data_IF_669219358841
#
_entry.id   IF_669219358841
#
_cell.length_a   1.000
_cell.length_b   1.000
_cell.length_c   1.000
_cell.angle_alpha   90.00
_cell.angle_beta   90.00
_cell.angle_gamma   90.00
#
_symmetry.space_group_name_H-M   'P 1'
#
loop_
_entity.id
_entity.type
_entity.pdbx_description
1 polymer ?
#
# COMPACT_ATOMS: atom_id res chain seq x y z
N UNK A 1 36.40 15.19 26.08
CA UNK A 1 35.08 16.14 26.39
C UNK A 1 34.90 16.39 24.77
N UNK A 2 35.83 16.52 23.62
CA UNK A 2 35.60 17.21 22.37
C UNK A 2 34.29 15.67 21.63
N UNK A 3 34.98 14.84 22.41
CA UNK A 3 34.10 13.31 21.44
C UNK A 3 32.67 13.35 21.49
N UNK A 4 32.43 13.96 22.84
CA UNK A 4 30.62 13.71 23.36
C UNK A 4 30.26 15.01 22.96
N UNK A 5 30.77 16.17 22.34
CA UNK A 5 30.32 17.15 21.64
C UNK A 5 29.88 16.62 20.16
N UNK A 6 30.23 15.96 19.64
CA UNK A 6 30.39 15.69 18.25
C UNK A 6 29.36 14.93 17.76
N UNK A 7 29.38 13.56 18.74
CA UNK A 7 28.24 12.49 19.27
C UNK A 7 26.99 13.49 19.51
N UNK A 8 26.82 14.65 20.23
CA UNK A 8 25.72 15.12 19.70
C UNK A 8 25.17 16.03 18.63
N UNK A 9 26.23 16.35 18.24
CA UNK A 9 25.91 17.10 16.65
C UNK A 9 25.51 16.41 15.79
N UNK A 10 26.24 15.18 15.75
CA UNK A 10 25.67 14.34 14.85
C UNK A 10 23.91 13.60 14.70
N UNK A 11 23.94 13.94 16.47
CA UNK A 11 22.99 12.95 16.62
C UNK A 11 21.64 14.39 16.07
N UNK A 12 21.72 15.95 16.99
CA UNK A 12 21.11 16.55 16.22
C UNK A 12 20.33 16.56 15.14
N UNK A 13 21.59 16.56 13.92
CA UNK A 13 21.52 16.58 12.34
C UNK A 13 20.73 15.17 12.02
N UNK A 14 20.88 14.10 12.70
CA UNK A 14 20.35 12.63 12.02
C UNK A 14 18.83 12.88 12.48
N UNK A 15 18.06 13.62 13.90
CA UNK A 15 16.82 13.66 14.13
C UNK A 15 16.64 14.34 13.67
N UNK A 16 16.89 15.91 13.66
CA UNK A 16 16.10 16.46 12.32
C UNK A 16 15.86 16.40 11.21
N UNK A 17 17.26 15.85 10.34
CA UNK A 17 16.62 14.90 9.07
C UNK A 17 15.36 13.81 9.20
N UNK A 18 15.57 13.10 10.43
CA UNK A 18 14.82 12.25 10.63
C UNK A 18 13.36 12.54 10.53
N UNK A 19 13.64 13.72 11.54
CA UNK A 19 12.16 15.18 11.71
C UNK A 19 11.73 15.62 10.67
N UNK A 20 12.33 16.30 9.33
CA UNK A 20 12.27 16.51 8.37
C UNK A 20 11.74 15.36 7.21
N UNK A 21 12.17 14.27 7.43
CA UNK A 21 11.59 13.25 6.20
C UNK A 21 10.20 13.09 7.04
N UNK A 22 9.95 12.83 8.10
CA UNK A 22 8.90 12.97 8.83
C UNK A 22 7.55 13.98 8.32
N UNK A 23 8.15 14.92 8.49
CA UNK A 23 7.23 16.21 8.06
C UNK A 23 6.82 16.29 6.54
N UNK A 24 8.07 15.32 5.78
CA UNK A 24 8.10 16.14 3.98
C UNK A 24 6.99 14.73 3.96
N UNK A 25 7.07 13.66 4.42
CA UNK A 25 6.36 12.17 4.00
C UNK A 25 4.83 12.61 3.82
N UNK A 26 4.50 13.47 5.11
CA UNK A 26 2.92 13.86 5.11
C UNK A 26 2.37 14.58 4.19
N UNK A 27 3.38 15.55 3.80
CA UNK A 27 2.95 16.13 2.23
C UNK A 27 2.24 15.44 1.08
N UNK A 28 3.69 14.62 1.24
CA UNK A 28 3.28 13.57 -0.26
C UNK A 28 2.54 12.86 -0.59
N UNK A 29 1.84 12.48 0.76
CA UNK A 29 1.42 11.37 0.61
C UNK A 29 -0.13 11.20 0.02
N UNK A 30 -0.63 12.66 -0.31
CA UNK A 30 -1.84 13.24 -0.93
C UNK A 30 -1.22 13.22 -2.53
N UNK A 31 -0.40 13.23 -2.74
CA UNK A 31 0.03 13.65 -4.48
C UNK A 31 0.59 12.14 -5.13
N UNK A 32 0.47 11.58 -5.16
CA UNK A 32 1.09 10.15 -5.77
C UNK A 32 0.02 9.95 -7.29
N UNK A 33 -0.74 10.58 -6.93
CA UNK A 33 -1.87 10.50 -8.16
C UNK A 33 -0.92 11.71 -9.69
N UNK A 34 -0.98 12.75 -9.03
CA UNK A 34 0.10 13.60 -9.67
C UNK A 34 1.53 12.77 -10.14
N UNK A 35 2.24 12.12 -9.42
CA UNK A 35 3.67 11.69 -9.95
C UNK A 35 3.40 10.71 -10.91
N UNK A 36 2.07 9.55 -10.85
CA UNK A 36 1.35 8.59 -11.68
C UNK A 36 1.38 9.23 -13.05
N UNK A 37 0.30 10.08 -13.07
CA UNK A 37 0.44 11.25 -14.33
C UNK A 37 1.48 11.55 -15.15
N UNK A 38 2.46 12.29 -14.41
CA UNK A 38 3.40 12.87 -14.65
C UNK A 38 4.43 11.81 -15.17
N UNK A 39 4.66 10.62 -14.81
CA UNK A 39 5.92 9.72 -14.79
C UNK A 39 5.44 8.72 -16.06
N UNK A 40 3.70 8.14 -16.24
CA UNK A 40 2.76 7.61 -16.96
C UNK A 40 2.09 8.31 -18.08
N UNK A 41 1.71 9.65 -17.76
CA UNK A 41 1.00 10.37 -18.75
C UNK A 41 1.75 10.31 -20.27
N UNK A 42 1.64 9.71 -21.36
CA UNK A 42 1.76 9.44 -22.72
C UNK A 42 1.26 10.39 -23.01
N UNK A 43 2.38 10.99 -24.19
CA UNK A 43 2.37 12.03 -24.95
C UNK A 43 1.29 12.49 -25.87
N UNK A 44 1.36 13.53 -26.32
CA UNK A 44 0.36 14.25 -26.94
C UNK A 44 0.88 13.72 -28.31
N UNK A 45 0.13 12.97 -29.41
CA UNK A 45 -0.22 12.70 -30.62
C UNK A 45 -1.15 13.25 -31.51
N UNK A 46 -0.99 14.36 -31.96
CA UNK A 46 -1.97 15.29 -32.54
C UNK A 46 -1.50 15.15 -33.97
N UNK A 47 -1.86 13.95 -34.60
CA UNK A 47 -2.24 13.97 -36.29
C UNK A 47 -3.03 14.35 -36.88
N UNK A 48 -2.75 15.73 -37.56
CA UNK A 48 -3.54 16.14 -38.53
C UNK A 48 -2.63 15.94 -39.63
N UNK A 49 -4.37 15.25 -40.49
CA UNK A 49 -4.28 15.20 -41.70
C UNK A 49 -5.71 15.02 -42.65
N UNK A 50 -6.00 16.77 -42.96
CA UNK A 50 -6.85 16.79 -44.11
C UNK A 50 -6.24 16.51 -45.50
N UNK A 51 -6.02 15.96 -46.28
CA UNK A 51 -6.46 16.07 -47.94
C UNK A 51 -7.07 14.95 -48.41
N UNK A 52 -8.27 14.81 -49.63
CA UNK A 52 -7.81 14.55 -50.86
C UNK A 52 -7.30 13.20 -51.31
N UNK A 53 -8.48 12.13 -51.99
CA UNK A 53 -8.19 11.46 -53.19
C UNK A 53 -7.53 10.35 -53.38
N UNK A 54 -8.54 9.18 -53.41
CA UNK A 54 -8.53 7.93 -54.03
C UNK A 54 -7.39 7.01 -54.23
N UNK A 55 -7.87 5.61 -53.47
CA UNK A 55 -7.31 4.49 -54.10
C UNK A 55 -8.35 3.61 -53.62
N UNK A 56 -9.18 2.84 -54.75
CA UNK A 56 -9.90 1.68 -54.20
C UNK A 56 -9.01 0.54 -54.35
N UNK A 57 -9.47 -0.17 -52.91
CA UNK A 57 -8.81 -1.82 -53.23
C UNK A 57 -9.74 -2.49 -52.74
N UNK A 58 -9.88 -3.99 -53.44
CA UNK A 58 -11.55 -4.57 -53.12
C UNK A 58 -10.96 -5.22 -52.42
N UNK A 59 -12.00 -5.28 -50.96
CA UNK A 59 -12.89 -6.62 -50.50
C UNK A 59 -12.11 -8.08 -50.23
N UNK A 60 -11.54 -7.59 -48.69
CA UNK A 60 -11.56 -9.18 -48.02
C UNK A 60 -12.90 -9.21 -46.92
N UNK A 61 -13.25 -9.93 -46.79
CA UNK A 61 -14.47 -10.41 -46.12
C UNK A 61 -14.22 -10.15 -44.46
N UNK A 62 -14.40 -8.70 -44.36
CA UNK A 62 -14.33 -8.54 -42.86
C UNK A 62 -15.09 -8.46 -41.87
N UNK A 63 -15.38 -9.33 -41.45
CA UNK A 63 -16.10 -9.74 -40.29
C UNK A 63 -16.28 -8.25 -39.10
N UNK A 64 -16.73 -7.14 -39.34
CA UNK A 64 -16.96 -5.96 -38.11
C UNK A 64 -17.64 -6.80 -37.05
N UNK A 65 -17.27 -6.61 -35.88
CA UNK A 65 -17.48 -6.98 -34.64
C UNK A 65 -18.46 -5.47 -34.29
N UNK A 66 -19.81 -6.03 -33.64
CA UNK A 66 -20.40 -4.88 -33.36
C UNK A 66 -19.69 -3.60 -32.32
N UNK A 67 -19.90 -2.04 -32.57
CA UNK A 67 -19.08 -1.63 -30.98
C UNK A 67 -20.17 -2.21 -30.07
N UNK A 68 -19.14 -3.09 -29.00
CA UNK A 68 -19.91 -3.01 -28.20
C UNK A 68 -20.01 -1.81 -27.04
N UNK A 69 -21.78 -1.28 -26.86
CA UNK A 69 -21.87 -0.25 -25.77
C UNK A 69 -20.89 -0.83 -24.54
N UNK A 70 -19.91 -0.91 -24.55
CA UNK A 70 -18.56 -0.52 -22.82
C UNK A 70 -19.48 0.08 -21.94
N UNK A 71 -20.35 -0.48 -21.25
CA UNK A 71 -20.93 0.13 -19.87
C UNK A 71 -19.70 0.19 -19.28
N UNK A 72 -18.92 0.89 -18.89
CA UNK A 72 -17.67 0.99 -18.24
C UNK A 72 -17.67 -0.36 -17.16
N UNK A 73 -17.42 -1.20 -16.64
CA UNK A 73 -17.40 -1.84 -15.74
C UNK A 73 -16.51 -1.05 -14.34
N UNK A 74 -17.41 -1.20 -13.16
CA UNK A 74 -16.57 -0.37 -12.69
C UNK A 74 -15.34 -1.20 -11.43
N UNK A 75 -14.31 -0.15 -11.59
CA UNK A 75 -13.02 -0.51 -11.26
C UNK A 75 -12.96 -1.04 -10.26
N UNK A 76 -12.57 -2.27 -10.08
CA UNK A 76 -12.17 -3.13 -8.83
C UNK A 76 -10.45 -2.54 -8.30
N UNK A 77 -11.21 -2.15 -6.70
CA UNK A 77 -9.08 -2.13 -6.32
C UNK A 77 -9.36 -2.92 -4.57
N UNK A 78 -8.46 -3.83 -4.95
CA UNK A 78 -7.44 -4.23 -3.63
C UNK A 78 -6.98 -3.17 -2.96
N UNK A 79 -7.51 -3.41 -1.43
CA UNK A 79 -6.52 -2.77 -0.49
C UNK A 79 -5.98 -3.57 0.56
N UNK A 80 -4.99 -4.19 0.30
CA UNK A 80 -4.41 -5.46 1.29
C UNK A 80 -2.83 -4.99 2.10
N UNK A 81 -2.32 -5.78 2.94
CA UNK A 81 -1.69 -5.09 3.65
C UNK A 81 -0.18 -6.05 2.86
N UNK A 82 0.61 -5.25 2.27
CA UNK A 82 1.82 -5.78 1.45
C UNK A 82 2.67 -6.84 2.48
N UNK A 83 3.08 -6.43 3.73
CA UNK A 83 4.05 -7.01 4.40
C UNK A 83 3.43 -8.17 4.83
N UNK A 84 2.24 -8.46 4.81
CA UNK A 84 1.88 -9.64 5.23
C UNK A 84 2.09 -10.55 4.51
N UNK A 85 2.65 -10.26 2.94
CA UNK A 85 2.61 -11.54 1.96
C UNK A 85 1.02 -11.94 1.29
N UNK A 86 0.01 -10.77 1.52
CA UNK A 86 -1.27 -10.67 0.22
C UNK A 86 -1.72 -10.62 -0.73
N UNK A 87 0.42 -9.79 -1.32
CA UNK A 87 0.73 -9.72 -2.58
C UNK A 87 0.15 -11.10 -3.61
N UNK A 88 0.59 -12.07 -3.31
CA UNK A 88 0.68 -13.44 -3.99
C UNK A 88 -1.32 -14.06 -4.34
N UNK A 89 -2.06 -13.64 -3.10
CA UNK A 89 -3.26 -13.58 -3.25
C UNK A 89 -4.03 -12.67 -4.07
N UNK A 90 -3.34 -11.26 -4.29
CA UNK A 90 -4.03 -10.48 -4.77
C UNK A 90 -3.62 -10.80 -7.00
N UNK A 91 -2.95 -11.11 -7.05
CA UNK A 91 -1.75 -11.63 -8.20
C UNK A 91 -3.08 -12.83 -8.46
N UNK A 92 -3.42 -13.75 -8.02
CA UNK A 92 -4.36 -14.49 -8.26
C UNK A 92 -5.86 -14.42 -8.09
N UNK A 93 -6.24 -13.30 -7.48
CA UNK A 93 -7.48 -12.94 -7.92
C UNK A 93 -7.73 -12.04 -9.08
N UNK A 94 -6.49 -11.13 -8.92
CA UNK A 94 -6.72 -10.34 -10.33
C UNK A 94 -6.37 -11.38 -11.46
N UNK A 95 -5.75 -12.33 -11.77
CA UNK A 95 -5.70 -13.57 -12.77
C UNK A 95 -6.95 -14.11 -13.17
N UNK A 96 -7.92 -14.57 -12.17
CA UNK A 96 -9.12 -15.23 -12.08
C UNK A 96 -10.59 -14.32 -12.92
N UNK A 97 -10.05 -12.78 -12.04
CA UNK A 97 -11.23 -12.01 -12.26
C UNK A 97 -10.96 -11.69 -13.64
N UNK A 98 -9.38 -11.75 -13.85
CA UNK A 98 -8.99 -10.90 -15.77
C UNK A 98 -9.90 -11.94 -16.82
N UNK A 99 -9.70 -13.18 -16.18
CA UNK A 99 -10.43 -14.31 -17.17
C UNK A 99 -11.63 -14.10 -17.23
N UNK A 100 -12.76 -13.68 -16.31
CA UNK A 100 -14.27 -13.23 -16.08
C UNK A 100 -14.73 -11.84 -16.58
N UNK A 101 -13.61 -11.22 -16.37
CA UNK A 101 -14.35 -9.88 -16.91
C UNK A 101 -12.94 -9.02 -17.56
N UNK A 102 -12.48 -9.16 -18.97
CA UNK A 102 -11.04 -8.53 -19.45
C UNK A 102 -11.42 -7.54 -19.90
N UNK A 103 -12.14 -6.53 -19.47
CA UNK A 103 -12.13 -4.61 -20.10
C UNK A 103 -12.26 -3.98 -18.06
N UNK A 104 -12.47 -5.61 -17.20
CA UNK A 104 -12.71 -4.59 -16.03
C UNK A 104 -10.90 -4.30 -15.20
N UNK A 105 -11.00 -2.93 -15.19
CA UNK A 105 -9.35 -2.28 -14.33
C UNK A 105 -9.61 -2.95 -12.89
N UNK A 106 -8.38 -3.70 -13.01
CA UNK A 106 -8.09 -3.48 -11.60
C UNK A 106 -6.68 -3.02 -10.62
N UNK A 107 -6.77 -2.49 -9.36
CA UNK A 107 -5.77 -2.05 -9.10
C UNK A 107 -5.62 -2.50 -7.85
N UNK A 108 -4.30 -2.42 -7.19
CA UNK A 108 -3.83 -3.01 -6.28
C UNK A 108 -3.24 -2.51 -5.31
N UNK A 109 -3.38 -1.60 -4.05
CA UNK A 109 -2.94 -1.00 -3.17
C UNK A 109 -2.34 -1.33 -1.89
N UNK A 110 -1.84 -0.82 -0.84
CA UNK A 110 -1.18 -0.99 -0.09
C UNK A 110 -2.44 -0.43 1.42
N UNK A 111 -2.86 -1.30 1.88
CA UNK A 111 -3.69 -0.72 3.37
C UNK A 111 -3.06 -0.09 4.54
N UNK A 112 -3.23 1.19 4.00
CA UNK A 112 -2.67 1.96 4.96
C UNK A 112 -2.87 1.74 6.79
N UNK A 113 -2.24 1.69 7.53
CA UNK A 113 -2.39 1.60 8.81
C UNK A 113 -3.26 2.68 9.58
N UNK A 114 -4.29 2.90 10.56
CA UNK A 114 -5.16 3.53 10.85
C UNK A 114 -3.44 4.55 11.66
N UNK A 115 -3.96 5.90 11.26
CA UNK A 115 -3.01 7.41 11.66
C UNK A 115 -2.56 7.14 13.20
N UNK A 116 -3.11 6.81 14.11
CA UNK A 116 -2.73 6.44 15.53
C UNK A 116 -1.62 5.18 15.14
N UNK A 117 -1.98 4.27 15.14
CA UNK A 117 -1.15 3.08 14.79
C UNK A 117 0.31 3.57 14.01
N UNK A 118 0.11 4.29 13.04
CA UNK A 118 1.36 5.01 12.16
C UNK A 118 2.30 5.91 13.06
N UNK A 119 1.53 6.92 13.64
CA UNK A 119 2.02 8.27 14.76
C UNK A 119 2.55 7.00 15.92
N UNK A 120 2.41 6.05 16.32
CA UNK A 120 2.88 5.50 17.45
C UNK A 120 4.47 4.48 16.85
N UNK A 121 4.11 3.79 15.80
CA UNK A 121 5.29 3.51 15.16
C UNK A 121 6.32 4.67 14.95
N UNK A 122 5.88 5.82 14.17
CA UNK A 122 7.10 6.80 13.69
C UNK A 122 7.57 7.15 15.61
N UNK A 123 6.77 7.37 17.05
CA UNK A 123 7.11 7.50 18.33
C UNK A 123 8.21 6.33 18.56
N UNK A 124 7.89 5.28 18.25
CA UNK A 124 8.31 3.82 18.90
C UNK A 124 10.07 4.25 17.91
N UNK A 125 10.00 4.66 16.69
CA UNK A 125 10.89 4.38 15.72
C UNK A 125 12.00 5.38 16.46
N UNK A 126 11.61 6.81 16.72
CA UNK A 126 12.15 7.66 17.41
C UNK A 126 12.85 7.84 18.49
N UNK A 127 11.88 6.88 19.34
CA UNK A 127 12.19 6.82 20.88
C UNK A 127 13.29 5.89 20.86
N UNK A 128 13.44 4.73 20.19
CA UNK A 128 14.48 3.54 19.98
C UNK A 128 15.90 4.46 19.88
N UNK A 129 15.93 5.28 19.26
CA UNK A 129 17.41 6.07 18.47
C UNK A 129 17.72 7.07 19.72
N UNK A 130 16.52 7.51 20.38
CA UNK A 130 17.41 8.64 21.10
C UNK A 130 18.52 7.72 22.81
N UNK A 131 16.98 6.41 23.10
CA UNK A 131 17.30 5.40 24.02
C UNK A 131 18.34 4.98 23.67
N UNK A 132 18.97 4.13 22.30
CA UNK A 132 20.46 4.09 21.58
C UNK A 132 21.67 4.59 21.91
N UNK A 133 21.14 6.05 21.82
CA UNK A 133 21.96 7.38 22.14
C UNK A 133 22.34 7.54 23.67
N UNK A 134 21.35 7.37 24.28
CA UNK A 134 21.89 7.55 25.51
C UNK A 134 22.47 6.24 26.12
N UNK A 135 22.46 4.63 25.94
CA UNK A 135 22.83 3.58 26.04
C UNK A 135 24.34 3.67 25.65
N UNK A 136 24.53 4.29 24.35
CA UNK A 136 25.87 4.18 24.06
C UNK A 136 27.02 5.32 24.62
N UNK A 137 26.59 6.62 24.96
CA UNK A 137 26.81 7.49 25.83
C UNK A 137 26.89 7.57 27.12
N UNK A 138 26.56 6.17 27.70
CA UNK A 138 26.68 6.03 29.10
C UNK A 138 25.94 6.95 29.37
N UNK A 139 24.82 7.38 29.15
CA UNK A 139 24.02 8.50 29.93
C UNK A 139 22.88 8.18 30.67
N UNK A 140 22.80 8.21 32.02
CA UNK A 140 21.53 7.76 32.78
C UNK A 140 20.69 8.88 32.78
N UNK A 141 19.54 8.43 32.26
CA UNK A 141 18.08 9.87 31.87
C UNK A 141 17.53 9.70 33.67
N UNK A 142 17.46 8.79 34.13
CA UNK A 142 17.10 8.32 35.68
C UNK A 142 17.38 9.24 36.39
N UNK A 143 18.81 8.93 36.78
CA UNK A 143 19.83 10.19 37.51
C UNK A 143 19.39 11.63 37.23
N UNK A 144 19.36 11.99 36.18
CA UNK A 144 19.27 13.92 36.26
C UNK A 144 17.50 13.66 36.84
N UNK A 145 16.75 12.77 36.61
CA UNK A 145 15.35 12.73 37.38
C UNK A 145 15.32 12.53 38.55
N UNK A 146 16.43 12.44 39.16
CA UNK A 146 16.55 11.70 40.56
C UNK A 146 15.88 10.58 41.01
N UNK A 147 15.07 10.02 40.37
CA UNK A 147 14.57 8.39 40.34
C UNK A 147 15.44 7.10 40.33
N UNK A 148 15.42 6.48 40.70
CA UNK A 148 16.91 5.18 40.93
C UNK A 148 16.43 4.62 39.68
N UNK A 149 17.83 4.22 39.12
CA UNK A 149 17.44 3.68 37.44
C UNK A 149 17.04 2.26 37.65
N UNK A 150 16.51 1.75 36.44
CA UNK A 150 15.80 0.47 36.75
C UNK A 150 16.71 -0.39 36.67
N UNK A 151 16.59 -1.41 37.25
CA UNK A 151 17.68 -2.49 36.66
C UNK A 151 17.89 -3.06 35.52
N UNK A 152 16.52 -2.75 34.15
CA UNK A 152 16.60 -3.52 33.03
C UNK A 152 17.93 -2.22 32.11
N UNK A 153 17.45 -0.71 32.74
CA UNK A 153 18.77 0.51 32.20
C UNK A 153 20.08 0.07 32.48
N UNK A 154 19.95 0.21 34.23
CA UNK A 154 21.79 -0.44 34.57
C UNK A 154 22.30 -1.38 33.86
N UNK A 155 21.72 -2.61 33.59
CA UNK A 155 22.03 -3.40 32.71
C UNK A 155 22.39 -3.43 31.52
N UNK A 156 21.49 -2.35 30.73
CA UNK A 156 21.78 -1.79 29.01
C UNK A 156 23.38 -0.51 29.26
N UNK A 157 23.42 -0.31 30.64
CA UNK A 157 24.16 0.64 30.33
C UNK A 157 25.58 -0.02 31.04
N UNK A 158 25.50 -1.09 31.31
CA UNK A 158 27.01 -2.24 31.48
C UNK A 158 27.12 -2.80 30.16
N UNK A 159 26.09 -3.23 29.18
CA UNK A 159 26.33 -4.09 28.24
C UNK A 159 25.76 -3.55 26.88
N UNK A 160 26.45 -2.19 26.61
CA UNK A 160 25.62 -1.44 25.47
C UNK A 160 25.55 -2.12 24.44
N UNK A 161 26.24 -2.66 23.56
CA UNK A 161 26.14 -3.28 22.28
C UNK A 161 24.86 -4.52 22.21
N UNK A 162 25.04 -5.16 23.16
CA UNK A 162 23.97 -6.36 23.07
C UNK A 162 22.99 -5.80 23.85
N UNK A 163 22.66 -4.64 24.55
CA UNK A 163 21.41 -3.84 24.32
C UNK A 163 20.78 -3.05 23.43
N UNK A 164 21.66 -2.10 22.86
CA UNK A 164 21.16 -1.67 21.58
C UNK A 164 20.89 -2.52 20.72
N UNK A 165 21.42 -3.78 20.30
CA UNK A 165 21.14 -5.04 19.65
C UNK A 165 19.18 -5.28 20.15
N UNK A 166 19.18 -5.19 20.78
CA UNK A 166 17.96 -6.13 21.55
C UNK A 166 16.86 -5.21 21.30
N UNK A 167 17.24 -3.82 21.48
CA UNK A 167 16.46 -2.61 21.76
C UNK A 167 16.18 -2.40 19.97
N UNK A 168 16.93 -2.63 19.76
CA UNK A 168 16.64 -1.98 17.57
C UNK A 168 15.57 -3.27 17.47
N UNK A 169 16.37 -4.60 17.68
CA UNK A 169 15.53 -5.51 16.92
C UNK A 169 13.92 -5.93 17.29
N UNK A 170 13.82 -5.41 18.95
CA UNK A 170 11.99 -5.29 19.97
C UNK A 170 11.61 -4.53 18.95
N UNK A 171 12.30 -3.05 18.75
CA UNK A 171 11.29 -2.09 18.88
C UNK A 171 11.08 -2.24 17.23
N UNK A 172 11.99 -2.76 16.33
CA UNK A 172 11.72 -2.94 14.72
C UNK A 172 10.66 -3.84 14.82
N UNK A 173 10.89 -5.13 15.89
CA UNK A 173 9.20 -5.95 15.52
C UNK A 173 7.92 -4.99 15.89
N UNK A 174 7.83 -4.71 17.12
CA UNK A 174 6.62 -3.52 17.20
C UNK A 174 6.61 -2.71 16.08
N UNK A 175 7.45 -2.15 15.50
CA UNK A 175 7.18 -1.33 14.86
C UNK A 175 6.33 -1.93 13.22
N UNK A 176 6.96 -2.74 13.19
CA UNK A 176 6.47 -3.85 11.82
C UNK A 176 4.92 -4.49 12.27
N UNK A 177 5.15 -5.03 13.37
CA UNK A 177 3.85 -4.98 13.81
C UNK A 177 2.51 -4.26 14.28
N UNK A 178 2.99 -2.82 14.49
CA UNK A 178 1.81 -1.58 14.30
C UNK A 178 1.40 -1.68 13.19
N UNK A 179 2.72 -1.57 11.65
CA UNK A 179 2.66 -1.35 10.48
C UNK A 179 1.76 -2.17 9.58
N UNK A 180 1.69 -3.52 9.80
CA UNK A 180 1.29 -4.93 9.37
C UNK A 180 -0.44 -4.79 10.02
N UNK A 181 -1.01 -4.11 9.07
CA UNK A 181 -2.72 -3.98 9.44
C UNK A 181 -3.71 -5.58 9.19
N UNK A 182 -3.33 -6.18 8.55
CA UNK A 182 -3.29 -7.51 8.27
C UNK A 182 -4.57 -7.51 7.62
N UNK A 183 -5.09 -6.48 7.20
CA UNK A 183 -6.37 -6.10 5.78
C UNK A 183 -6.12 -7.02 4.74
N UNK A 184 -7.25 -7.02 4.23
CA UNK A 184 -7.53 -7.70 2.54
C UNK A 184 -8.84 -7.08 2.23
N UNK A 185 -9.17 -6.27 1.92
CA UNK A 185 -10.28 -5.44 1.13
C UNK A 185 -10.50 -5.34 -0.10
N UNK A 186 -11.54 -5.42 -0.37
CA UNK A 186 -11.85 -5.26 -1.97
C UNK A 186 -12.87 -4.65 -1.97
N UNK A 187 -12.79 -3.67 -2.92
CA UNK A 187 -13.98 -2.40 -3.13
C UNK A 187 -14.02 -2.89 -5.28
N UNK A 188 -15.32 -2.47 -5.08
CA UNK A 188 -15.75 -2.54 -6.78
C UNK A 188 -16.67 -1.02 -6.65
N UNK A 189 -15.98 -0.23 -7.79
CA UNK A 189 -16.03 1.32 -7.53
C UNK A 189 -16.03 1.58 -6.31
N UNK A 190 -16.39 2.56 -5.95
CA UNK A 190 -17.12 2.31 -4.79
C UNK A 190 -17.55 1.92 -3.52
N UNK A 191 -17.77 1.08 -3.79
CA UNK A 191 -18.59 -0.05 -2.91
C UNK A 191 -17.37 -0.83 -1.92
N UNK A 192 -17.34 -1.35 -0.79
CA UNK A 192 -16.75 -2.31 -0.32
C UNK A 192 -17.78 -3.64 -0.48
N UNK A 193 -16.62 -4.51 -0.94
CA UNK A 193 -17.73 -5.65 -1.40
C UNK A 193 -17.03 -7.08 -0.78
N UNK A 194 -15.54 -7.01 0.11
CA UNK A 194 -15.31 -7.64 1.38
C UNK A 194 -14.34 -6.77 2.27
N UNK A 195 -14.50 -7.59 3.32
CA UNK A 195 -13.43 -7.01 4.25
C UNK A 195 -12.97 -8.44 5.25
N UNK A 196 -11.78 -8.30 5.52
CA UNK A 196 -10.78 -9.41 6.11
C UNK A 196 -10.92 -9.20 7.02
N UNK A 197 -10.71 -7.91 7.87
CA UNK A 197 -11.25 -7.50 9.12
C UNK A 197 -12.30 -7.70 9.89
N UNK A 198 -13.65 -7.76 9.18
CA UNK A 198 -14.79 -8.18 9.38
C UNK A 198 -15.20 -9.22 9.10
N UNK A 199 -14.69 -10.21 8.16
CA UNK A 199 -15.24 -11.61 7.72
C UNK A 199 -13.79 -12.54 8.70
N UNK A 200 -12.67 -11.93 8.89
CA UNK A 200 -11.88 -12.74 9.77
C UNK A 200 -11.04 -13.84 8.84
N UNK A 201 -11.62 -13.50 7.63
CA UNK A 201 -10.74 -14.63 6.72
C UNK A 201 -10.71 -13.95 5.31
N UNK A 202 -9.73 -14.44 4.46
CA UNK A 202 -9.75 -14.25 2.91
C UNK A 202 -10.95 -15.01 2.14
N UNK A 203 -11.56 -14.40 0.96
CA UNK A 203 -12.85 -15.17 0.28
C UNK A 203 -11.92 -16.02 -0.58
N UNK A 204 -12.53 -17.28 -0.85
CA UNK A 204 -11.92 -17.87 -2.09
C UNK A 204 -12.49 -17.29 -3.10
N UNK A 205 -11.51 -17.75 -4.51
CA UNK A 205 -11.90 -17.22 -5.29
C UNK A 205 -13.52 -16.94 -6.13
N UNK A 206 -13.92 -18.76 -5.88
CA UNK A 206 -15.53 -18.44 -6.16
C UNK A 206 -16.30 -17.78 -5.49
N UNK A 207 -15.90 -17.39 -4.37
CA UNK A 207 -16.94 -16.81 -3.69
C UNK A 207 -16.82 -15.25 -4.07
N UNK A 208 -15.82 -14.44 -3.96
CA UNK A 208 -15.41 -13.26 -4.54
C UNK A 208 -16.38 -12.83 -5.94
N UNK A 209 -15.96 -14.18 -6.49
CA UNK A 209 -16.99 -13.73 -8.35
C UNK A 209 -18.59 -13.92 -7.82
N UNK A 210 -19.23 -14.98 -7.21
CA UNK A 210 -20.36 -14.63 -6.94
C UNK A 210 -20.84 -13.70 -6.09
N UNK A 211 -19.83 -12.94 -5.45
CA UNK A 211 -19.96 -11.65 -4.77
C UNK A 211 -20.38 -10.51 -5.56
N UNK A 212 -19.37 -10.72 -6.57
CA UNK A 212 -19.08 -9.56 -7.93
C UNK A 212 -20.06 -10.04 -8.90
N UNK A 213 -21.04 -10.76 -9.03
CA UNK A 213 -22.06 -11.08 -9.81
C UNK A 213 -23.54 -10.55 -8.97
N UNK A 214 -23.24 -10.70 -7.91
CA UNK A 214 -24.55 -10.20 -7.25
C UNK A 214 -24.70 -8.68 -7.35
N UNK A 215 -23.65 -8.54 -6.96
CA UNK A 215 -23.23 -6.45 -6.51
C UNK A 215 -23.05 -5.71 -8.34
N UNK A 216 -23.10 -6.48 -9.13
CA UNK A 216 -22.97 -6.04 -10.55
C UNK A 216 -24.54 -6.16 -11.43
N UNK A 217 -25.96 -7.17 -10.83
CA UNK A 217 -26.59 -7.43 -10.96
C UNK A 217 -27.66 -6.46 -10.49
N UNK A 218 -26.85 -6.22 -9.18
CA UNK A 218 -27.61 -4.60 -8.22
C UNK A 218 -27.36 -3.31 -8.55
N UNK A 219 -26.05 -3.04 -9.51
CA UNK A 219 -25.60 -2.02 -10.14
C UNK A 219 -26.07 -1.86 -11.44
N UNK A 220 -27.14 -3.03 -11.97
CA UNK A 220 -27.99 -2.82 -13.54
C UNK A 220 -26.33 -2.44 -14.40
N UNK A 221 -25.35 -3.13 -14.31
CA UNK A 221 -24.27 -3.68 -15.16
C UNK A 221 -24.76 -5.29 -15.40
N UNK A 222 -25.53 -5.17 -15.73
CA UNK A 222 -25.87 -6.65 -16.76
C UNK A 222 -24.83 -6.87 -18.03
N UNK A 223 -23.76 -7.92 -17.49
CA UNK A 223 -22.57 -8.49 -18.28
C UNK A 223 -23.42 -8.97 -19.50
N UNK A 224 -23.56 -8.24 -20.85
CA UNK A 224 -23.89 -9.23 -21.77
C UNK A 224 -23.26 -9.82 -22.58
N UNK A 225 -23.28 -10.87 -22.54
CA UNK A 225 -22.66 -12.14 -23.25
C UNK A 225 -21.90 -13.22 -22.54
N UNK A 226 -22.31 -14.18 -22.29
CA UNK A 226 -21.95 -15.70 -22.89
C UNK A 226 -22.10 -16.81 -22.24
N UNK A 227 -23.61 -17.22 -21.93
CA UNK A 227 -23.99 -18.57 -21.55
C UNK A 227 -25.61 -18.54 -22.19
N UNK A 228 -25.83 -18.35 -23.22
CA UNK A 228 -27.05 -19.03 -24.25
C UNK A 228 -26.72 -20.38 -24.14
N UNK A 229 -26.89 -21.31 -23.68
CA UNK A 229 -27.05 -22.82 -23.76
C UNK A 229 -28.01 -23.09 -24.48
N UNK A 230 -27.72 -23.15 -25.21
CA UNK A 230 -28.75 -23.35 -26.82
C UNK A 230 -29.10 -25.31 -26.38
N UNK A 231 -30.09 -25.80 -25.80
CA UNK A 231 -30.52 -26.91 -26.20
C UNK A 231 -32.11 -27.39 -26.37
N UNK A 232 -31.65 -26.92 -27.31
CA UNK A 232 -32.71 -28.24 -28.21
C UNK A 232 -34.19 -27.96 -28.03
#
# INVERSE_FOLDING_TARGET
MITNQIGTVVLGIALLLSLRDIYGHSKDEYNDDEMFEKEFGDEETGEKLEDTDHIRVRQGSHFTAPPHTTKKLPSMKFLFCVSCGYRQAFDEFSRYIHEKYPSMKIDGANYSPKAWKSILAQIIGLGKIVFIVLIVMGQDPFASIGQPTPRIFAWALSNKVSSCMMLFLLSNTIESSLMSTGAFEIYLGDEQIWSKLESGRVPSPSELVQIIDQQMELQGAKVSGTFAFDSS
#
